data_IF_296192537775
#
_entry.id   IF_296192537775
#
_cell.length_a   1.000
_cell.length_b   1.000
_cell.length_c   1.000
_cell.angle_alpha   90.00
_cell.angle_beta   90.00
_cell.angle_gamma   90.00
#
_symmetry.space_group_name_H-M   'P 1'
#
loop_
_entity.id
_entity.type
_entity.pdbx_description
1 polymer ?
#
# COMPACT_ATOMS: atom_id res chain seq x y z
N UNK A 1 -0.74 17.20 -9.80
CA UNK A 1 -1.27 17.16 -8.21
C UNK A 1 -0.22 17.36 -7.76
N UNK A 2 -0.02 18.40 -6.37
CA UNK A 2 0.87 18.35 -5.66
C UNK A 2 1.48 17.68 -4.88
N UNK A 3 2.85 17.20 -5.01
CA UNK A 3 3.39 15.83 -3.90
C UNK A 3 2.73 16.28 -2.45
N UNK A 4 1.41 15.76 -2.29
CA UNK A 4 1.19 16.00 -0.72
C UNK A 4 2.05 15.11 0.48
N UNK A 5 3.42 15.92 0.64
CA UNK A 5 4.26 15.37 1.91
C UNK A 5 3.43 14.53 2.66
N UNK A 6 3.87 13.36 2.88
CA UNK A 6 3.60 12.57 4.04
C UNK A 6 3.37 13.49 5.39
N UNK A 7 3.24 13.78 6.37
CA UNK A 7 2.98 14.59 7.37
C UNK A 7 3.05 13.88 8.96
N UNK A 8 3.91 12.90 9.13
CA UNK A 8 3.97 11.85 10.33
C UNK A 8 3.73 12.46 11.54
N UNK A 9 4.27 13.90 11.87
CA UNK A 9 4.29 14.59 13.11
C UNK A 9 2.95 15.08 13.43
N UNK A 10 2.22 15.43 12.35
CA UNK A 10 0.58 16.06 12.46
C UNK A 10 -0.18 14.91 12.57
N UNK A 11 -0.02 13.48 11.74
CA UNK A 11 -0.90 12.13 12.10
C UNK A 11 -0.34 11.77 13.18
N UNK A 12 0.80 11.68 14.27
CA UNK A 12 0.34 11.30 15.32
C UNK A 12 -0.21 12.39 16.46
N UNK A 13 -0.50 13.63 16.22
CA UNK A 13 -1.21 14.56 16.88
C UNK A 13 -2.35 14.24 17.24
N UNK A 14 -2.76 13.74 15.52
CA UNK A 14 -4.49 13.23 15.42
C UNK A 14 -4.64 11.96 15.92
N UNK A 15 -3.55 11.72 15.62
CA UNK A 15 -4.02 9.84 16.51
C UNK A 15 -4.01 9.57 17.87
N UNK A 16 -3.31 10.73 18.82
CA UNK A 16 -3.36 10.92 20.18
C UNK A 16 -4.35 11.74 20.46
N UNK A 17 -4.88 12.52 19.53
CA UNK A 17 -6.47 13.85 19.84
C UNK A 17 -7.41 12.11 19.84
N UNK A 18 -7.64 11.03 18.71
CA UNK A 18 -8.12 10.30 18.38
C UNK A 18 -8.33 9.16 19.59
N UNK A 19 -7.66 8.94 20.49
CA UNK A 19 -7.86 8.12 21.28
C UNK A 19 -8.08 8.68 22.24
N UNK A 20 -8.10 10.16 22.84
CA UNK A 20 -8.46 10.39 24.09
C UNK A 20 -10.43 10.84 23.37
N UNK A 21 -10.37 11.19 22.17
CA UNK A 21 -11.85 11.09 21.92
C UNK A 21 -12.70 9.42 21.89
N UNK A 22 -11.45 8.92 21.99
CA UNK A 22 -12.13 7.38 22.40
C UNK A 22 -12.46 6.95 23.91
N UNK A 23 -12.09 8.16 24.36
CA UNK A 23 -12.78 7.67 26.05
C UNK A 23 -10.90 7.01 26.58
N UNK A 24 -10.38 6.48 25.96
CA UNK A 24 -8.54 6.19 26.80
C UNK A 24 -8.10 7.27 27.36
N UNK A 25 -7.28 6.96 27.94
CA UNK A 25 -5.52 7.65 28.29
C UNK A 25 -4.44 7.13 27.48
N UNK A 26 -4.44 8.35 26.82
CA UNK A 26 -3.08 8.44 25.93
C UNK A 26 -1.75 8.16 26.37
N UNK A 27 -1.11 8.59 27.88
CA UNK A 27 -0.62 8.42 28.38
C UNK A 27 -0.25 6.94 29.51
N UNK A 28 -1.30 6.13 29.37
CA UNK A 28 -0.78 4.79 29.87
C UNK A 28 0.56 3.88 28.76
N UNK A 29 1.01 2.96 29.68
CA UNK A 29 2.16 2.29 28.99
C UNK A 29 2.20 1.84 27.51
N UNK A 30 0.93 1.06 27.55
CA UNK A 30 0.49 0.83 26.48
C UNK A 30 0.36 1.57 24.99
N UNK A 31 -0.39 2.72 25.52
CA UNK A 31 -0.52 3.53 24.00
C UNK A 31 0.14 4.87 23.94
N UNK A 32 1.17 5.07 24.76
CA UNK A 32 2.45 6.11 25.17
C UNK A 32 3.28 6.21 23.54
N UNK A 33 3.49 4.90 23.12
CA UNK A 33 4.05 4.93 21.61
C UNK A 33 2.94 4.62 20.19
N UNK A 34 2.06 4.87 20.48
CA UNK A 34 0.60 3.96 19.79
C UNK A 34 0.85 5.45 18.40
N UNK A 35 0.73 6.53 18.68
CA UNK A 35 0.30 7.87 17.55
C UNK A 35 1.79 7.50 16.85
N UNK A 36 2.85 7.41 17.20
CA UNK A 36 4.14 6.94 16.60
C UNK A 36 3.93 5.30 15.63
N UNK A 37 3.69 4.45 16.16
CA UNK A 37 3.21 3.22 15.70
C UNK A 37 2.34 3.14 14.39
N UNK A 38 1.33 4.19 14.50
CA UNK A 38 -0.03 4.38 13.67
C UNK A 38 0.33 5.25 12.28
N UNK A 39 1.27 6.26 13.05
CA UNK A 39 2.33 7.50 11.79
C UNK A 39 3.22 6.23 11.26
N UNK A 40 3.98 5.14 11.48
CA UNK A 40 4.83 4.39 10.66
C UNK A 40 4.10 3.73 9.67
N UNK A 41 3.07 2.78 10.33
CA UNK A 41 2.14 2.51 9.57
C UNK A 41 1.25 2.82 8.26
N UNK A 42 0.59 4.21 8.57
CA UNK A 42 0.11 4.64 7.63
C UNK A 42 1.15 5.01 6.09
N UNK A 43 2.91 5.29 7.15
CA UNK A 43 3.58 5.96 5.94
C UNK A 43 3.90 4.36 5.31
N UNK A 44 3.84 3.16 5.49
CA UNK A 44 4.02 2.37 4.81
C UNK A 44 3.13 1.83 4.08
N UNK A 45 1.78 1.59 4.52
CA UNK A 45 0.75 1.29 4.07
C UNK A 45 0.09 2.12 2.56
N UNK A 46 0.46 3.16 2.79
CA UNK A 46 0.38 4.88 2.24
C UNK A 46 1.01 4.88 0.96
N UNK A 47 2.26 4.65 1.20
CA UNK A 47 3.49 4.45 0.27
C UNK A 47 2.59 4.25 -1.12
N UNK A 48 1.86 3.67 -1.49
CA UNK A 48 1.83 3.21 -3.34
C UNK A 48 1.53 4.72 -4.19
N UNK A 49 0.83 5.83 -2.62
CA UNK A 49 0.60 7.16 -3.58
C UNK A 49 2.03 7.73 -4.24
N UNK A 50 2.83 7.48 -3.84
CA UNK A 50 4.37 8.10 -3.78
C UNK A 50 5.09 7.12 -4.46
N UNK A 51 4.87 5.69 -5.41
CA UNK A 51 5.69 4.93 -5.82
C UNK A 51 5.25 5.04 -7.24
N UNK A 52 5.94 5.12 -7.93
CA UNK A 52 6.26 4.27 -9.59
C UNK A 52 6.18 2.84 -9.74
N UNK A 53 5.17 2.92 -10.78
CA UNK A 53 4.85 1.60 -11.35
C UNK A 53 5.35 0.64 -12.01
N UNK A 54 6.47 1.81 -13.01
CA UNK A 54 6.82 1.78 -13.69
C UNK A 54 7.40 0.27 -14.70
N UNK A 55 6.39 -0.12 -15.53
CA UNK A 55 6.82 -1.47 -16.23
C UNK A 55 7.91 -1.25 -17.58
N UNK A 56 8.36 -0.60 -17.22
CA UNK A 56 9.74 -0.36 -18.11
C UNK A 56 10.78 -1.51 -18.68
N UNK A 57 11.05 -2.40 -18.01
CA UNK A 57 11.84 -3.30 -18.21
C UNK A 57 10.52 -4.68 -18.68
N UNK A 58 11.08 -5.01 -19.78
CA UNK A 58 9.90 -6.15 -20.73
C UNK A 58 11.86 -6.33 -21.87
N UNK A 59 10.79 -8.23 -21.86
CA UNK A 59 11.73 -9.39 -22.42
C UNK A 59 11.46 -9.59 -23.44
N UNK A 60 12.02 -9.86 -24.64
CA UNK A 60 11.26 -9.99 -25.80
C UNK A 60 11.24 -11.89 -25.69
N UNK A 61 9.74 -12.29 -25.85
CA UNK A 61 9.06 -13.57 -25.94
C UNK A 61 8.40 -13.88 -26.65
N UNK A 62 8.42 -15.13 -27.40
CA UNK A 62 6.62 -15.56 -27.95
C UNK A 62 6.26 -16.54 -27.27
N UNK A 63 5.43 -15.90 -26.33
CA UNK A 63 4.40 -16.32 -25.61
C UNK A 63 2.92 -15.92 -25.72
N UNK A 64 1.88 -16.95 -25.79
CA UNK A 64 0.74 -16.93 -26.15
C UNK A 64 0.16 -16.14 -25.09
N UNK A 65 0.08 -16.08 -23.84
CA UNK A 65 -0.34 -15.89 -22.91
C UNK A 65 0.40 -15.87 -21.38
N UNK A 66 0.38 -14.94 -20.54
CA UNK A 66 1.27 -14.98 -19.30
C UNK A 66 0.01 -14.83 -18.06
N UNK A 67 0.18 -15.43 -17.11
CA UNK A 67 -0.88 -15.50 -16.18
C UNK A 67 0.03 -15.73 -14.94
N UNK A 68 -0.09 -14.82 -14.06
CA UNK A 68 0.37 -14.39 -12.56
C UNK A 68 -0.45 -14.73 -11.49
N UNK A 69 -0.30 -15.81 -10.74
CA UNK A 69 -1.45 -15.99 -9.98
C UNK A 69 -1.17 -16.28 -8.69
N UNK A 70 -1.87 -15.32 -7.96
CA UNK A 70 -1.91 -15.95 -6.23
C UNK A 70 -1.20 -14.64 -5.67
N UNK A 71 -1.03 -13.22 -6.40
CA UNK A 71 -0.51 -12.54 -5.41
C UNK A 71 -1.46 -11.77 -4.23
N UNK A 72 -0.90 -12.17 -3.23
CA UNK A 72 -1.60 -11.56 -2.23
C UNK A 72 -1.29 -9.98 -2.27
N UNK A 73 -2.29 -9.58 -1.78
CA UNK A 73 -2.24 -7.87 -1.46
C UNK A 73 -3.33 -7.65 0.12
N UNK A 74 -2.42 -6.99 0.26
CA UNK A 74 -3.42 -5.84 1.32
C UNK A 74 -3.49 -4.74 1.32
N UNK A 75 -5.33 -3.71 1.25
CA UNK A 75 -5.29 -2.63 1.02
C UNK A 75 -6.18 -2.18 1.81
N UNK A 76 -6.48 -0.68 1.95
CA UNK A 76 -7.50 -0.19 2.50
C UNK A 76 -8.69 0.41 2.56
N UNK A 77 -9.41 -0.01 2.85
CA UNK A 77 -11.18 0.68 2.58
C UNK A 77 -10.70 2.56 2.62
N UNK A 78 -11.33 3.14 1.31
CA UNK A 78 -11.22 4.46 1.85
C UNK A 78 -11.93 5.00 2.73
N UNK A 79 -13.43 4.38 2.41
CA UNK A 79 -14.58 4.37 3.53
C UNK A 79 -14.67 4.52 4.47
N UNK A 80 -13.69 3.76 5.81
CA UNK A 80 -14.07 3.60 6.62
C UNK A 80 -12.71 3.05 7.28
N UNK A 81 -11.42 3.16 6.27
CA UNK A 81 -10.02 3.22 7.02
C UNK A 81 -9.75 2.03 7.67
N UNK A 82 -10.38 0.61 7.11
CA UNK A 82 -10.06 -0.85 7.38
C UNK A 82 -9.53 -1.81 6.60
N UNK A 83 -8.87 -2.88 6.99
CA UNK A 83 -8.30 -3.26 5.87
C UNK A 83 -8.84 -4.51 5.02
N UNK A 84 -8.39 -4.06 3.86
CA UNK A 84 -8.72 -5.65 3.08
C UNK A 84 -7.80 -5.98 2.56
N UNK A 85 -8.08 -7.42 2.07
CA UNK A 85 -6.56 -8.58 2.28
C UNK A 85 -7.64 -9.81 1.04
N UNK A 86 -6.74 -9.89 -0.13
CA UNK A 86 -6.91 -11.27 -0.98
C UNK A 86 -6.04 -11.42 -2.04
N UNK A 87 -6.17 -12.02 -2.84
CA UNK A 87 -5.73 -12.76 -3.95
C UNK A 87 -5.86 -12.21 -4.88
N UNK A 88 -5.12 -11.44 -5.93
CA UNK A 88 -4.98 -10.78 -7.60
C UNK A 88 -4.39 -11.95 -8.88
N UNK A 89 -4.99 -12.18 -9.34
CA UNK A 89 -4.82 -13.13 -10.68
C UNK A 89 -4.53 -12.09 -11.92
N UNK A 90 -3.49 -12.15 -12.66
CA UNK A 90 -3.11 -11.02 -13.35
C UNK A 90 -3.29 -11.34 -14.83
N UNK A 91 -3.67 -11.80 -15.89
CA UNK A 91 -3.34 -12.27 -17.27
C UNK A 91 -3.35 -11.27 -18.12
N UNK A 92 -2.74 -11.47 -19.22
CA UNK A 92 -2.70 -10.70 -20.06
C UNK A 92 -2.05 -11.53 -21.48
N UNK A 93 -1.98 -10.84 -22.94
CA UNK A 93 -1.54 -11.58 -24.09
C UNK A 93 -0.23 -10.82 -24.50
N UNK A 94 1.11 -10.95 -24.23
CA UNK A 94 2.15 -9.99 -24.78
C UNK A 94 2.48 -9.71 -26.46
N UNK A 95 2.53 -8.17 -26.66
CA UNK A 95 3.10 -8.23 -28.27
C UNK A 95 4.44 -7.78 -28.35
N UNK A 96 5.04 -9.20 -27.97
CA UNK A 96 6.65 -9.76 -28.18
C UNK A 96 7.28 -9.06 -27.03
N UNK A 97 6.61 -8.42 -26.27
CA UNK A 97 7.10 -8.06 -25.13
C UNK A 97 6.62 -8.59 -23.40
N UNK A 98 7.38 -9.15 -22.41
CA UNK A 98 6.84 -9.64 -21.18
C UNK A 98 7.29 -8.65 -20.35
N UNK A 99 6.67 -8.65 -19.76
CA UNK A 99 6.66 -7.87 -17.94
C UNK A 99 7.36 -8.98 -17.28
N UNK A 100 8.35 -8.92 -16.50
CA UNK A 100 8.61 -9.55 -15.33
C UNK A 100 7.88 -9.84 -14.19
N UNK A 101 7.79 -11.11 -13.96
CA UNK A 101 6.83 -11.12 -12.39
C UNK A 101 7.06 -10.07 -11.22
N UNK A 102 8.05 -9.60 -10.72
CA UNK A 102 8.09 -8.77 -9.99
C UNK A 102 7.25 -7.18 -10.09
N UNK A 103 7.55 -6.91 -11.55
CA UNK A 103 6.70 -6.12 -11.78
C UNK A 103 5.29 -5.56 -11.75
N UNK A 104 4.40 -7.08 -12.18
CA UNK A 104 3.32 -6.98 -11.84
C UNK A 104 2.88 -7.25 -10.01
N UNK A 105 3.73 -7.58 -9.52
CA UNK A 105 3.73 -7.69 -7.87
C UNK A 105 3.56 -6.03 -7.54
N UNK A 106 4.77 -5.74 -8.22
CA UNK A 106 4.65 -4.20 -7.22
C UNK A 106 3.45 -3.62 -8.43
N UNK A 107 3.48 -3.54 -9.27
CA UNK A 107 1.66 -3.08 -9.82
C UNK A 107 0.92 -3.18 -8.60
N UNK A 108 0.62 -4.12 -8.38
CA UNK A 108 -0.52 -4.78 -6.97
C UNK A 108 -0.01 -3.76 -6.06
N UNK A 109 1.06 -4.19 -5.18
CA UNK A 109 1.36 -3.26 -4.05
C UNK A 109 1.22 -1.68 -3.95
N UNK A 110 1.68 -1.48 -5.69
CA UNK A 110 1.45 0.44 -5.96
C UNK A 110 -0.32 0.76 -5.52
N UNK A 111 -1.29 -0.19 -6.12
CA UNK A 111 -2.52 0.02 -6.22
C UNK A 111 -3.05 -0.63 -5.24
N UNK A 112 -3.12 -1.26 -4.31
CA UNK A 112 -3.59 -1.99 -2.70
C UNK A 112 -2.71 -0.55 -1.73
#
# INVERSE_FOLDING_TARGET
>A
MKKTSFNKRKIEKLVRELIVQLGENPDREGLLGTPQRIADMYEEIFAGYCMNSELEISFSEEIDSIIAKDIQFYSMCEHHMLPFFGRIHIAYVPNGKVFGLSKLVRLAEKYS
#
